data_IF_882939558391
#
_entry.id   IF_882939558391
#
_cell.length_a   1.000
_cell.length_b   1.000
_cell.length_c   1.000
_cell.angle_alpha   90.00
_cell.angle_beta   90.00
_cell.angle_gamma   90.00
#
_symmetry.space_group_name_H-M   'P 1'
#
loop_
_entity.id
_entity.type
_entity.pdbx_description
1 polymer ?
#
# COMPACT_ATOMS: atom_id res chain seq x y z
N UNK A 1 10.15 -7.26 20.34
CA UNK A 1 10.31 -6.37 19.73
C UNK A 1 8.88 -6.01 19.77
N UNK A 2 9.13 -4.08 19.72
CA UNK A 2 8.09 -3.56 19.61
C UNK A 2 7.59 -3.07 18.11
N UNK A 3 6.57 -3.57 17.11
CA UNK A 3 6.38 -3.44 15.38
C UNK A 3 5.81 -2.33 15.41
N UNK A 4 5.20 -2.06 16.27
CA UNK A 4 4.75 -0.89 15.77
C UNK A 4 5.80 0.48 15.52
N UNK A 5 6.56 0.44 16.55
CA UNK A 5 7.75 1.66 16.84
C UNK A 5 8.61 0.75 15.73
N UNK A 6 8.77 0.04 15.24
CA UNK A 6 10.06 -0.71 14.28
C UNK A 6 9.51 -0.38 12.90
N UNK A 7 8.69 -0.14 12.52
CA UNK A 7 7.82 0.23 11.37
C UNK A 7 7.57 1.84 11.22
N UNK A 8 7.27 2.60 12.29
CA UNK A 8 7.42 3.82 12.40
C UNK A 8 9.09 4.16 12.53
N UNK A 9 9.84 3.63 12.77
CA UNK A 9 11.47 4.27 12.41
C UNK A 9 12.07 4.05 10.88
N UNK A 10 11.82 2.84 10.37
CA UNK A 10 11.68 2.83 9.23
C UNK A 10 11.13 3.54 8.37
N UNK A 11 9.06 3.84 8.56
CA UNK A 11 9.02 5.04 7.50
C UNK A 11 9.28 6.22 7.46
N UNK A 12 9.63 6.54 9.07
CA UNK A 12 10.28 7.64 8.78
C UNK A 12 11.56 8.10 8.64
N UNK A 13 12.61 7.27 8.51
CA UNK A 13 13.92 7.28 7.74
C UNK A 13 13.55 6.54 6.85
N UNK A 14 13.11 6.25 5.97
CA UNK A 14 13.21 6.01 4.22
C UNK A 14 11.70 7.34 3.69
N UNK A 15 10.62 8.06 4.80
CA UNK A 15 10.06 8.65 4.01
C UNK A 15 9.12 8.28 3.33
N UNK A 16 8.59 7.19 3.43
CA UNK A 16 7.26 6.41 3.24
C UNK A 16 6.02 6.83 3.47
N UNK A 17 5.41 6.72 2.82
CA UNK A 17 3.53 6.34 3.53
C UNK A 17 3.78 5.42 4.52
N UNK A 18 2.36 5.73 5.56
CA UNK A 18 1.90 4.73 6.44
C UNK A 18 1.52 3.68 5.75
N UNK A 19 0.84 4.01 4.70
CA UNK A 19 0.15 2.90 4.13
C UNK A 19 0.99 1.80 3.72
N UNK A 20 2.25 1.76 3.17
CA UNK A 20 2.60 1.26 2.57
C UNK A 20 3.92 0.29 4.03
N UNK A 21 4.20 1.20 4.77
CA UNK A 21 4.39 0.34 6.12
C UNK A 21 3.32 -0.05 6.82
N UNK A 22 1.83 -0.39 6.92
CA UNK A 22 1.51 -1.07 7.19
C UNK A 22 1.20 -2.20 6.30
N UNK A 23 1.53 -2.14 5.57
CA UNK A 23 1.37 -3.56 3.98
C UNK A 23 2.68 -4.80 4.48
N UNK A 24 3.83 -3.84 5.37
CA UNK A 24 4.88 -4.80 5.65
C UNK A 24 4.37 -5.44 6.77
N UNK A 25 3.77 -5.25 7.57
CA UNK A 25 3.09 -5.76 9.03
C UNK A 25 3.20 -6.82 9.37
N UNK A 26 2.65 -7.65 8.47
CA UNK A 26 2.52 -9.25 8.91
C UNK A 26 3.85 -9.88 8.73
N UNK A 27 5.42 -8.81 7.76
CA UNK A 27 5.95 -9.61 7.83
C UNK A 27 7.37 -9.31 8.74
N UNK A 28 6.79 -8.13 9.79
CA UNK A 28 7.61 -7.66 10.94
C UNK A 28 6.97 -8.46 12.16
N UNK A 29 6.21 -8.75 11.95
CA UNK A 29 4.84 -9.49 12.99
C UNK A 29 5.19 -11.02 13.21
N UNK A 30 5.80 -11.25 11.93
CA UNK A 30 6.29 -12.94 11.41
C UNK A 30 7.70 -12.78 11.69
N UNK A 31 8.89 -11.74 11.41
CA UNK A 31 9.98 -11.62 12.27
C UNK A 31 10.46 -11.95 13.94
N UNK A 32 9.59 -11.52 14.61
CA UNK A 32 9.11 -11.07 16.16
C UNK A 32 9.58 -12.82 16.19
N UNK A 33 8.39 -13.39 15.42
CA UNK A 33 8.24 -15.07 16.19
C UNK A 33 9.10 -15.63 15.78
N UNK A 34 10.17 -15.23 14.92
CA UNK A 34 10.94 -16.06 14.64
C UNK A 34 12.57 -16.55 15.09
N UNK A 35 13.57 -17.22 14.92
CA UNK A 35 14.62 -17.16 15.26
C UNK A 35 15.37 -16.33 15.29
N UNK A 36 16.41 -15.44 15.54
CA UNK A 36 17.41 -14.77 15.34
C UNK A 36 18.24 -14.39 13.94
N UNK A 37 18.65 -15.45 13.61
CA UNK A 37 19.02 -15.19 12.25
C UNK A 37 17.85 -15.02 10.96
N UNK A 38 16.68 -15.40 10.84
CA UNK A 38 15.69 -15.72 10.19
C UNK A 38 15.06 -14.05 10.18
N UNK A 39 14.72 -13.63 11.94
CA UNK A 39 14.55 -12.82 11.85
C UNK A 39 15.08 -11.25 11.47
N UNK A 40 16.62 -11.44 11.90
CA UNK A 40 17.73 -10.71 10.57
C UNK A 40 17.33 -10.53 9.12
N UNK A 41 17.16 -11.87 8.63
CA UNK A 41 17.13 -11.77 7.37
C UNK A 41 15.63 -11.27 6.25
N UNK A 42 14.36 -11.47 7.61
CA UNK A 42 13.49 -10.82 7.39
C UNK A 42 13.16 -9.04 7.71
N UNK A 43 14.00 -8.67 8.73
CA UNK A 43 14.00 -7.26 8.77
C UNK A 43 14.99 -6.91 7.66
N UNK A 44 15.89 -7.17 7.17
CA UNK A 44 16.39 -6.72 5.47
C UNK A 44 15.97 -6.78 4.59
N UNK A 45 15.31 -7.40 4.33
CA UNK A 45 13.70 -7.75 3.00
C UNK A 45 13.22 -6.90 3.34
N UNK A 46 12.11 -6.41 4.32
CA UNK A 46 11.90 -5.17 4.95
C UNK A 46 12.50 -4.13 4.45
N UNK A 47 13.90 -3.32 5.28
CA UNK A 47 14.50 -2.48 4.77
C UNK A 47 14.43 -2.40 3.28
N UNK A 48 14.92 -3.73 2.48
CA UNK A 48 15.06 -3.54 1.06
C UNK A 48 13.81 -2.52 0.56
N UNK A 49 12.65 -3.33 0.88
CA UNK A 49 11.32 -2.69 0.27
C UNK A 49 10.95 -1.41 0.83
N UNK A 50 11.27 -0.79 2.22
CA UNK A 50 10.99 0.64 1.88
C UNK A 50 12.29 1.54 1.69
N UNK A 51 13.48 1.25 1.10
CA UNK A 51 14.31 1.52 0.02
C UNK A 51 13.74 1.71 -1.09
N UNK A 52 13.21 0.62 -1.80
CA UNK A 52 12.64 0.69 -2.80
C UNK A 52 11.78 1.41 -3.35
N UNK A 53 10.80 1.67 -2.66
CA UNK A 53 9.55 2.67 -2.43
C UNK A 53 10.27 3.87 -1.89
N UNK A 54 10.59 4.49 -1.43
CA UNK A 54 11.78 5.79 -1.28
C UNK A 54 12.14 6.34 -2.33
N UNK A 55 13.01 4.82 -3.13
CA UNK A 55 13.35 5.16 -4.50
C UNK A 55 12.53 5.50 -5.57
N UNK A 56 11.35 4.98 -5.71
CA UNK A 56 10.16 4.89 -6.42
C UNK A 56 9.66 5.90 -6.21
N UNK A 57 9.19 6.37 -5.09
CA UNK A 57 8.68 7.66 -5.02
C UNK A 57 9.50 9.00 -5.57
N UNK A 58 10.84 9.14 -5.37
CA UNK A 58 11.95 10.07 -5.69
C UNK A 58 11.65 10.00 -7.33
N UNK A 59 11.80 9.15 -7.69
CA UNK A 59 12.03 8.99 -9.39
C UNK A 59 10.48 9.50 -10.05
N UNK A 60 9.01 9.18 -9.53
CA UNK A 60 7.88 9.44 -9.71
C UNK A 60 7.82 11.24 -9.48
N UNK A 61 8.36 11.93 -8.63
CA UNK A 61 8.46 13.38 -7.95
C UNK A 61 9.25 14.04 -9.13
N UNK A 62 10.43 13.50 -9.74
CA UNK A 62 11.42 14.36 -10.55
C UNK A 62 10.80 13.76 -12.10
N UNK A 63 9.68 12.71 -12.29
CA UNK A 63 9.44 13.30 -13.73
C UNK A 63 8.17 13.65 -13.94
N UNK A 64 7.76 14.66 -13.08
CA UNK A 64 6.62 15.17 -13.69
C UNK A 64 5.30 14.49 -14.41
N UNK A 65 5.30 13.57 -14.71
CA UNK A 65 4.35 12.81 -15.70
C UNK A 65 3.58 12.42 -14.72
N UNK A 66 2.83 12.51 -15.00
CA UNK A 66 1.13 11.36 -14.32
C UNK A 66 2.01 10.03 -14.35
N UNK A 67 1.35 8.88 -13.33
CA UNK A 67 2.00 7.77 -12.74
C UNK A 67 1.32 7.02 -14.33
N UNK A 68 1.79 6.72 -15.21
CA UNK A 68 1.44 6.10 -15.89
C UNK A 68 0.33 4.89 -15.94
N UNK A 69 0.56 4.59 -14.91
CA UNK A 69 -0.36 3.51 -13.79
C UNK A 69 -1.64 4.05 -13.67
N UNK A 70 -1.98 5.43 -13.00
CA UNK A 70 -3.16 5.95 -12.79
C UNK A 70 -3.84 6.60 -14.36
N UNK A 71 -3.16 6.83 -15.65
CA UNK A 71 -3.75 7.31 -16.74
C UNK A 71 -4.56 6.01 -17.30
N UNK A 72 -3.56 4.56 -17.35
CA UNK A 72 -4.17 3.51 -17.96
C UNK A 72 -5.38 3.25 -17.03
N UNK A 73 -5.38 2.99 -15.88
CA UNK A 73 -6.56 2.69 -14.55
C UNK A 73 -7.60 3.83 -15.39
N UNK A 74 -7.42 5.03 -15.26
CA UNK A 74 -8.11 6.60 -15.79
C UNK A 74 -9.42 5.28 -17.10
N UNK A 75 -8.34 5.31 -18.32
CA UNK A 75 -8.62 5.02 -19.49
C UNK A 75 -9.81 3.62 -19.61
N UNK A 76 -8.54 2.64 -18.78
CA UNK A 76 -9.82 1.24 -18.25
C UNK A 76 -11.31 1.79 -18.17
N UNK A 77 -10.80 2.47 -16.70
CA UNK A 77 -11.98 3.20 -15.98
C UNK A 77 -13.12 4.07 -16.75
N UNK A 78 -12.67 5.08 -18.01
CA UNK A 78 -13.45 5.73 -18.88
C UNK A 78 -14.49 4.93 -19.58
N UNK A 79 -13.88 3.52 -20.37
CA UNK A 79 -14.10 2.80 -21.35
C UNK A 79 -15.59 1.53 -20.20
N UNK A 80 -15.27 1.34 -19.15
CA UNK A 80 -15.89 0.44 -18.39
C UNK A 80 -17.33 0.81 -17.97
N UNK A 81 -18.08 0.41 -19.11
CA UNK A 81 -19.83 0.50 -19.17
C UNK A 81 -19.99 -0.62 -17.73
N UNK A 82 -20.81 -0.16 -16.45
CA UNK A 82 -20.78 -1.05 -15.25
C UNK A 82 -22.20 -1.65 -15.64
N UNK A 83 -22.02 -3.11 -15.06
CA UNK A 83 -23.16 -3.96 -15.27
C UNK A 83 -24.24 -3.91 -14.49
N UNK A 84 -25.51 -3.96 -15.37
CA UNK A 84 -26.33 -3.44 -14.11
C UNK A 84 -26.82 -3.97 -12.87
N UNK A 85 -26.40 -5.03 -13.20
CA UNK A 85 -26.43 -5.64 -11.54
C UNK A 85 -25.89 -4.25 -10.17
N UNK A 86 -24.71 -3.55 -10.63
CA UNK A 86 -23.82 -2.76 -9.95
C UNK A 86 -24.95 -1.45 -9.64
N UNK A 87 -25.93 -1.37 -10.97
CA UNK A 87 -26.96 0.10 -10.50
C UNK A 87 -28.50 -0.21 -9.85
N UNK A 88 -28.61 -2.16 -9.57
CA UNK A 88 -29.43 -2.49 -8.86
C UNK A 88 -28.98 -2.37 -7.76
N UNK A 89 -27.92 -2.95 -6.92
CA UNK A 89 -27.01 -3.02 -5.95
C UNK A 89 -27.09 -1.25 -5.35
N UNK A 90 -26.62 -0.32 -5.98
CA UNK A 90 -26.11 1.25 -5.59
C UNK A 90 -28.03 1.95 -5.22
N UNK A 91 -28.75 1.33 -6.05
CA UNK A 91 -30.40 1.86 -5.31
C UNK A 91 -30.41 1.18 -4.30
N UNK A 92 -30.90 -0.03 -4.64
CA UNK A 92 -30.81 -0.31 -2.82
C UNK A 92 -30.32 0.29 -1.56
N UNK A 93 -28.84 0.33 -1.83
CA UNK A 93 -27.59 1.00 -0.71
C UNK A 93 -28.50 2.26 -0.18
N UNK A 94 -29.15 2.95 -1.56
CA UNK A 94 -29.10 4.95 -1.49
C UNK A 94 -30.74 4.20 -0.23
N UNK A 95 -31.40 3.48 -0.59
CA UNK A 95 -33.06 3.51 -0.04
C UNK A 95 -33.27 2.74 1.19
N UNK A 96 -31.52 2.76 1.90
CA UNK A 96 -31.54 2.39 3.19
C UNK A 96 -30.59 3.39 4.07
N UNK A 97 -30.33 4.33 3.75
CA UNK A 97 -29.99 5.48 3.99
C UNK A 97 -30.87 6.23 4.46
N UNK A 98 -32.64 6.52 4.04
CA UNK A 98 -33.10 7.10 4.41
C UNK A 98 -34.48 6.34 4.97
N UNK A 99 -34.19 5.17 5.79
CA UNK A 99 -35.15 4.89 6.75
C UNK A 99 -34.07 4.97 8.31
#
# INVERSE_FOLDING_TARGET
MDIDKTLETLRTHHGVSRSFAARLRPLVERAAACLPEKRQRLLAIVDRSFQAEARRRKRARSSGEPAPELTAVADILHDWKPPIWLSIWERRLRSREQD
#
